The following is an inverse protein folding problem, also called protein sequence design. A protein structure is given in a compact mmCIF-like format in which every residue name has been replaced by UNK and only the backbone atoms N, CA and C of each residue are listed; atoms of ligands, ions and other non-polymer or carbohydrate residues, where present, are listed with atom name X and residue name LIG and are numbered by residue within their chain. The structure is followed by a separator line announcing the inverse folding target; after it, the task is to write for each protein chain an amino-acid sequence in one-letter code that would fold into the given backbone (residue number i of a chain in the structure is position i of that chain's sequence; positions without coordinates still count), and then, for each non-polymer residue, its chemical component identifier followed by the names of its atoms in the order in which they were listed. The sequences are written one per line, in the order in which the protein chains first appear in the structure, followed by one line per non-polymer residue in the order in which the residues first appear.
data_IF_815188565172
#
_entry.id   IF_815188565172
#
_cell.length_a   1.000
_cell.length_b   1.000
_cell.length_c   1.000
_cell.angle_alpha   90.00
_cell.angle_beta   90.00
_cell.angle_gamma   90.00
#
_symmetry.space_group_name_H-M   'P 1'
#
loop_
_entity.id
_entity.type
_entity.pdbx_description
1 polymer ?
#
# COMPACT_ATOMS: atom_id res chain seq x y z
N UNK A 1 0.99 -7.96 7.13
CA UNK A 1 -0.57 -7.54 7.19
C UNK A 1 -1.12 -7.30 6.18
N UNK A 2 -2.44 -7.82 6.61
CA UNK A 2 -3.21 -8.32 5.21
C UNK A 2 -4.19 -6.92 5.14
N UNK A 3 -3.94 -6.07 3.93
CA UNK A 3 -4.62 -4.74 3.39
C UNK A 3 -5.66 -5.17 3.05
N UNK A 4 -6.84 -4.77 4.11
CA UNK A 4 -8.29 -5.39 3.83
C UNK A 4 -8.58 -4.34 3.04
N UNK A 5 -9.29 -4.43 1.78
CA UNK A 5 -9.77 -3.55 1.01
C UNK A 5 -10.90 -3.72 1.17
N UNK A 6 -11.52 -2.49 1.96
CA UNK A 6 -13.11 -1.79 1.88
C UNK A 6 -14.34 -2.67 1.45
N UNK A 7 -15.41 -3.12 0.82
CA UNK A 7 -16.25 -2.86 -0.36
C UNK A 7 -16.60 -1.09 -0.05
N UNK A 8 -17.29 -1.00 -1.15
CA UNK A 8 -17.73 0.67 -1.46
C UNK A 8 -18.71 0.65 -0.36
N UNK A 9 -19.81 0.08 -0.74
CA UNK A 9 -21.15 0.18 0.46
C UNK A 9 -20.43 -0.15 2.30
N UNK A 10 -19.31 -0.52 2.41
CA UNK A 10 -19.16 -0.55 3.78
C UNK A 10 -18.38 1.04 4.00
N UNK A 11 -17.59 1.45 3.24
CA UNK A 11 -17.15 2.62 3.60
C UNK A 11 -17.97 4.10 3.43
N UNK A 12 -19.26 3.84 2.57
CA UNK A 12 -20.60 4.48 2.37
C UNK A 12 -21.08 4.44 3.80
N UNK A 13 -21.22 3.22 4.48
CA UNK A 13 -21.32 2.74 5.57
C UNK A 13 -20.37 3.83 7.00
N UNK A 14 -19.66 3.10 6.88
CA UNK A 14 -18.93 3.32 7.94
C UNK A 14 -18.78 5.65 7.98
N UNK A 15 -18.95 5.46 6.65
CA UNK A 15 -19.09 7.77 6.46
C UNK A 15 -20.09 7.85 6.96
N UNK A 16 -21.53 7.43 6.76
CA UNK A 16 -22.60 7.70 7.46
C UNK A 16 -23.02 7.46 8.97
N UNK A 17 -22.36 6.43 9.21
CA UNK A 17 -22.23 6.80 10.86
C UNK A 17 -21.37 7.46 11.51
N UNK A 18 -20.20 7.85 10.86
CA UNK A 18 -18.99 8.62 11.18
C UNK A 18 -20.12 10.45 11.15
N UNK A 19 -20.59 10.75 10.13
CA UNK A 19 -21.67 12.29 9.90
C UNK A 19 -22.43 11.97 11.17
N UNK A 20 -23.27 11.03 11.11
CA UNK A 20 -24.58 10.93 12.08
C UNK A 20 -24.07 11.03 13.09
N UNK A 21 -22.86 10.20 14.08
CA UNK A 21 -21.78 10.56 15.19
C UNK A 21 -21.73 11.83 15.79
N UNK A 22 -20.67 12.43 14.52
CA UNK A 22 -20.44 14.00 14.62
C UNK A 22 -21.26 15.11 14.78
N UNK A 23 -22.70 14.28 14.38
CA UNK A 23 -23.79 15.94 14.21
C UNK A 23 -24.03 15.66 15.15
N UNK A 24 -24.35 14.61 16.00
CA UNK A 24 -25.00 15.02 17.96
C UNK A 24 -24.03 15.32 18.62
N UNK A 25 -22.70 14.96 18.75
CA UNK A 25 -21.89 15.66 19.32
C UNK A 25 -21.27 16.98 19.10
N UNK A 26 -22.05 17.57 17.84
CA UNK A 26 -21.59 18.92 17.93
C UNK A 26 -23.42 19.90 18.23
N UNK A 27 -24.43 19.24 17.99
CA UNK A 27 -25.31 19.53 18.58
C UNK A 27 -25.68 19.45 19.74
N UNK A 28 -24.99 18.50 20.64
CA UNK A 28 -24.79 18.91 22.35
C UNK A 28 -23.98 19.73 22.52
N UNK A 29 -22.03 20.06 22.05
CA UNK A 29 -21.48 21.22 22.01
C UNK A 29 -22.12 22.43 21.95
N UNK A 30 -22.95 22.80 20.84
CA UNK A 30 -23.94 23.90 20.46
C UNK A 30 -24.95 24.47 21.83
N UNK A 31 -25.41 23.08 22.49
CA UNK A 31 -26.63 23.83 23.71
C UNK A 31 -25.71 23.98 24.86
N UNK A 32 -24.77 22.79 25.13
CA UNK A 32 -24.14 22.59 26.59
C UNK A 32 -22.91 22.82 26.41
N UNK A 33 -21.85 22.95 24.99
CA UNK A 33 -20.62 23.46 25.71
C UNK A 33 -20.32 24.71 26.17
N UNK A 34 -19.41 24.76 26.20
CA UNK A 34 -18.43 26.33 26.61
C UNK A 34 -19.12 27.33 25.57
N UNK A 35 -18.92 28.58 26.31
CA UNK A 35 -19.01 30.21 25.46
C UNK A 35 -18.20 29.79 23.97
N UNK A 36 -17.05 29.57 24.43
CA UNK A 36 -15.78 29.80 23.51
C UNK A 36 -16.13 28.76 22.33
N UNK A 37 -16.44 27.61 22.62
CA UNK A 37 -16.74 26.49 21.75
C UNK A 37 -17.99 26.85 20.98
N UNK A 38 -18.64 27.32 21.83
CA UNK A 38 -20.32 27.84 20.76
C UNK A 38 -20.12 28.58 19.69
N UNK A 39 -19.21 29.64 20.15
CA UNK A 39 -18.57 30.73 19.17
C UNK A 39 -17.89 30.30 17.95
N UNK A 40 -16.82 29.43 18.37
CA UNK A 40 -16.02 28.79 17.23
C UNK A 40 -16.86 27.90 16.73
N UNK A 41 -18.49 27.10 16.52
CA UNK A 41 -18.99 26.25 15.99
C UNK A 41 -19.97 27.44 15.16
N UNK A 42 -20.14 28.60 15.49
CA UNK A 42 -20.15 29.20 14.79
C UNK A 42 -20.03 30.01 13.70
N UNK A 43 -18.67 30.30 13.74
CA UNK A 43 -17.69 31.02 12.83
C UNK A 43 -17.01 30.03 12.11
N UNK A 44 -16.86 29.11 12.15
CA UNK A 44 -16.28 27.79 11.91
C UNK A 44 -17.43 26.47 11.39
N UNK A 45 -17.33 25.81 10.48
CA UNK A 45 -17.97 24.62 10.25
C UNK A 45 -17.15 23.20 10.60
N UNK A 46 -16.83 22.98 11.54
CA UNK A 46 -16.31 21.70 12.55
C UNK A 46 -16.39 20.43 11.46
N UNK A 47 -17.64 20.44 11.27
CA UNK A 47 -18.80 19.05 10.69
C UNK A 47 -17.94 19.11 9.19
N UNK A 48 -18.12 19.86 8.06
CA UNK A 48 -17.41 19.84 6.78
C UNK A 48 -16.18 19.45 6.89
N UNK A 49 -14.86 20.15 7.65
CA UNK A 49 -13.81 19.71 7.54
C UNK A 49 -13.31 18.27 8.13
N UNK A 50 -14.43 17.50 9.02
CA UNK A 50 -13.87 16.60 9.99
C UNK A 50 -14.32 15.39 9.03
N UNK A 51 -15.74 15.60 7.64
CA UNK A 51 -15.86 14.55 7.05
C UNK A 51 -15.04 14.96 5.58
N UNK A 52 -14.43 16.18 5.87
CA UNK A 52 -13.48 16.05 4.50
C UNK A 52 -12.03 14.94 4.76
N UNK A 53 -11.69 15.32 6.02
CA UNK A 53 -10.53 14.54 6.51
C UNK A 53 -10.65 12.62 6.69
N UNK A 54 -11.80 12.81 6.59
CA UNK A 54 -11.93 10.98 7.09
C UNK A 54 -12.59 10.81 5.70
N UNK A 55 -12.54 11.54 4.53
CA UNK A 55 -12.79 11.34 3.36
C UNK A 55 -11.89 11.38 2.97
N UNK A 56 -10.45 11.74 3.02
CA UNK A 56 -9.21 12.01 2.21
C UNK A 56 -8.83 10.53 2.66
N UNK A 57 -8.77 10.27 4.28
CA UNK A 57 -8.33 9.06 4.98
C UNK A 57 -8.78 7.54 3.67
N UNK A 58 -10.35 7.60 3.65
CA UNK A 58 -10.83 6.41 3.14
C UNK A 58 -9.82 6.64 1.37
N UNK A 59 -9.88 7.72 0.65
CA UNK A 59 -9.05 7.85 -0.57
C UNK A 59 -7.78 7.34 -0.53
N UNK A 60 -7.21 7.74 0.71
CA UNK A 60 -5.45 7.35 0.69
C UNK A 60 -5.50 5.87 1.02
N UNK A 61 -5.93 5.12 1.36
CA UNK A 61 -6.60 3.48 1.57
C UNK A 61 -6.87 3.03 0.40
N UNK A 62 -7.48 3.71 -0.17
CA UNK A 62 -7.72 2.87 -2.12
C UNK A 62 -6.45 3.39 -2.51
N UNK A 63 -5.57 4.57 -2.54
CA UNK A 63 -4.47 4.39 -3.36
C UNK A 63 -3.85 3.87 -2.95
N UNK A 64 -3.73 3.12 -1.70
CA UNK A 64 -2.47 2.32 -1.27
C UNK A 64 -2.69 0.72 -1.31
N UNK A 65 -4.53 0.24 -1.33
CA UNK A 65 -4.51 -0.66 -1.74
C UNK A 65 -4.32 -1.16 -3.61
N UNK A 66 -4.84 -0.08 -4.48
CA UNK A 66 -4.33 -0.13 -5.53
C UNK A 66 -2.98 -0.22 -6.05
N UNK A 67 -2.22 0.45 -5.31
CA UNK A 67 -0.89 0.34 -5.66
C UNK A 67 -0.03 -0.81 -5.09
N UNK A 68 -0.34 -2.06 -4.31
CA UNK A 68 0.13 -3.10 -3.57
C UNK A 68 0.08 -4.34 -4.33
N UNK A 69 -0.93 -4.37 -5.75
CA UNK A 69 -0.53 -5.30 -6.72
C UNK A 69 0.78 -5.16 -7.50
N UNK A 70 1.03 -4.13 -8.26
CA UNK A 70 1.96 -3.41 -8.69
C UNK A 70 3.38 -3.61 -8.24
N UNK A 71 3.38 -2.91 -6.51
CA UNK A 71 4.62 -3.51 -5.76
C UNK A 71 4.80 -5.03 -5.56
N UNK A 72 3.90 -5.87 -5.50
CA UNK A 72 4.19 -7.21 -5.77
C UNK A 72 4.55 -7.75 -7.00
N UNK A 73 4.21 -7.14 -7.82
CA UNK A 73 4.56 -7.45 -9.52
C UNK A 73 6.31 -7.10 -9.67
N UNK A 74 6.53 -6.11 -9.26
CA UNK A 74 7.57 -5.28 -9.40
C UNK A 74 8.73 -6.24 -8.17
N UNK A 75 8.15 -6.50 -7.61
CA UNK A 75 8.76 -7.32 -6.70
C UNK A 75 8.99 -9.03 -6.83
N UNK A 76 8.73 -9.41 -7.50
CA UNK A 76 8.24 -10.73 -8.34
C UNK A 76 9.39 -11.08 -9.54
N UNK A 77 9.22 -9.64 -10.34
CA UNK A 77 10.00 -9.55 -11.66
C UNK A 77 11.14 -9.55 -11.25
N UNK A 78 11.41 -8.37 -9.91
CA UNK A 78 12.82 -8.71 -9.60
C UNK A 78 13.89 -9.91 -8.87
N UNK A 79 12.86 -10.67 -8.27
CA UNK A 79 13.49 -11.87 -7.83
C UNK A 79 13.19 -12.78 -8.93
N UNK A 80 12.65 -13.21 -9.97
CA UNK A 80 13.07 -13.52 -11.13
C UNK A 80 13.97 -13.56 -11.81
N UNK A 81 14.47 -11.84 -12.02
CA UNK A 81 15.54 -11.53 -12.48
C UNK A 81 16.82 -11.99 -11.92
N UNK A 82 16.65 -11.89 -10.34
CA UNK A 82 17.99 -12.36 -9.58
C UNK A 82 18.16 -13.94 -10.16
N UNK A 83 16.66 -14.88 -9.94
CA UNK A 83 17.17 -15.93 -10.29
C UNK A 83 17.74 -16.37 -11.51
N UNK A 84 17.51 -15.52 -12.90
CA UNK A 84 18.00 -16.36 -14.13
C UNK A 84 19.27 -15.20 -14.29
N UNK A 85 19.72 -14.57 -13.61
CA UNK A 85 21.20 -14.23 -13.28
C UNK A 85 22.17 -15.26 -12.62
N UNK A 86 21.81 -15.85 -11.29
CA UNK A 86 22.31 -16.69 -10.52
C UNK A 86 22.86 -17.82 -11.75
N UNK A 87 21.28 -18.64 -12.25
CA UNK A 87 21.52 -19.74 -13.24
C UNK A 87 22.30 -19.46 -14.40
N UNK A 88 22.27 -18.42 -15.34
CA UNK A 88 22.99 -17.78 -15.88
C UNK A 88 24.38 -18.00 -15.93
N UNK A 89 25.05 -17.50 -14.33
CA UNK A 89 26.37 -17.45 -14.23
C UNK A 89 26.83 -19.22 -13.74
N UNK A 90 26.11 -19.60 -13.33
CA UNK A 90 26.28 -21.15 -12.71
C UNK A 90 26.39 -21.90 -14.11
N UNK A 91 25.11 -21.77 -15.18
CA UNK A 91 25.50 -22.35 -16.14
C UNK A 91 26.85 -22.22 -17.29
N UNK A 92 27.45 -21.10 -17.10
CA UNK A 92 28.76 -20.20 -17.75
C UNK A 92 29.80 -20.65 -17.19
N UNK A 93 29.82 -20.60 -15.74
CA UNK A 93 30.76 -21.93 -14.76
C UNK A 93 30.82 -23.21 -15.27
N UNK A 94 29.73 -24.03 -15.34
CA UNK A 94 29.85 -25.33 -15.56
C UNK A 94 30.51 -25.54 -17.18
N UNK A 95 30.00 -24.63 -18.10
CA UNK A 95 30.41 -24.96 -19.52
C UNK A 95 31.80 -24.32 -19.51
N UNK A 96 32.15 -23.78 -18.95
CA UNK A 96 33.94 -23.23 -18.92
C UNK A 96 34.74 -24.14 -18.43
N UNK A 97 34.17 -25.36 -17.21
CA UNK A 97 34.77 -26.12 -16.35
C UNK A 97 34.99 -27.40 -17.58
N UNK A 98 33.71 -27.47 -18.23
CA UNK A 98 34.27 -28.82 -19.33
C UNK A 98 34.76 -28.14 -20.43
N UNK A 99 34.63 -27.14 -20.68
CA UNK A 99 35.86 -26.86 -21.86
C UNK A 99 37.06 -26.88 -21.56
N UNK A 100 37.64 -26.19 -20.52
CA UNK A 100 38.89 -26.94 -20.01
C UNK A 100 39.27 -27.84 -19.58
N UNK A 101 38.57 -29.08 -18.95
CA UNK A 101 38.42 -30.45 -19.17
C UNK A 101 38.74 -31.54 -20.76
N UNK A 102 37.74 -30.45 -21.44
CA UNK A 102 38.57 -30.87 -23.31
C UNK A 102 39.50 -30.53 -23.41
N UNK A 103 40.27 -29.42 -23.29
CA UNK A 103 41.38 -28.70 -23.94
C UNK A 103 42.25 -30.01 -22.63
N UNK A 104 42.48 -29.76 -21.79
CA UNK A 104 43.40 -30.62 -20.65
C UNK A 104 43.05 -32.38 -21.46
N UNK A 105 42.11 -32.68 -21.40
CA UNK A 105 42.16 -34.32 -22.43
C UNK A 105 43.04 -34.19 -23.75
N UNK A 106 42.54 -33.10 -24.30
CA UNK A 106 43.28 -32.90 -25.81
C UNK A 106 44.75 -33.18 -25.90
N UNK A 107 45.26 -32.44 -24.81
CA UNK A 107 46.71 -32.02 -24.48
C UNK A 107 47.50 -33.13 -23.90
N UNK A 108 46.86 -34.06 -23.71
CA UNK A 108 46.88 -35.58 -23.47
C UNK A 108 47.46 -36.47 -24.21
N UNK A 109 46.20 -35.93 -25.57
CA UNK A 109 46.78 -37.12 -26.62
C UNK A 109 47.16 -36.73 -27.50
N UNK A 110 48.31 -35.15 -27.49
CA UNK A 110 48.79 -34.53 -28.23
C UNK A 110 50.56 -35.29 -28.01
#
# INVERSE_FOLDING_TARGET
MAFEVLPQAEKDRRLAVFQAALARQLEHLAKKGPPEVRKALEEWNPVAYAIEQEHRRLKAMDAEAAALPVWCARRAEKAARERAEREAREFRARERERYLEQLARNSRRA
#
